data_IF_232702609487
#
_entry.id   IF_232702609487
#
_cell.length_a   1.000
_cell.length_b   1.000
_cell.length_c   1.000
_cell.angle_alpha   90.00
_cell.angle_beta   90.00
_cell.angle_gamma   90.00
#
_symmetry.space_group_name_H-M   'P 1'
#
loop_
_entity.id
_entity.type
_entity.pdbx_description
1 polymer ?
#
# COMPACT_ATOMS: atom_id res chain seq x y z
N UNK A 1 -5.33 32.31 7.70
CA UNK A 1 -3.97 32.25 8.29
C UNK A 1 -3.25 30.63 7.43
N UNK A 2 -2.69 30.47 6.15
CA UNK A 2 -2.35 29.60 5.73
C UNK A 2 -1.08 28.74 6.41
N UNK A 3 -0.68 28.12 7.41
CA UNK A 3 -0.17 27.58 7.65
C UNK A 3 0.93 26.95 6.96
N UNK A 4 2.27 27.42 6.49
CA UNK A 4 2.93 27.16 5.52
C UNK A 4 3.02 25.52 5.71
N UNK A 5 2.79 24.44 4.72
CA UNK A 5 2.50 23.13 4.90
C UNK A 5 3.92 22.14 4.93
N UNK A 6 4.92 22.89 4.13
CA UNK A 6 6.09 22.97 3.55
C UNK A 6 7.38 22.68 4.55
N UNK A 7 6.87 23.75 5.99
CA UNK A 7 7.45 23.66 6.95
C UNK A 7 7.20 22.57 7.87
N UNK A 8 6.06 22.19 7.73
CA UNK A 8 5.33 20.80 8.52
C UNK A 8 6.25 19.77 8.16
N UNK A 9 5.92 19.54 6.63
CA UNK A 9 6.90 18.37 5.82
C UNK A 9 8.21 17.97 6.22
N UNK A 10 9.19 18.99 6.22
CA UNK A 10 10.11 19.40 6.68
C UNK A 10 10.76 18.81 7.92
N UNK A 11 9.90 19.33 8.97
CA UNK A 11 10.37 18.75 10.34
C UNK A 11 9.93 17.07 10.67
N UNK A 12 8.85 17.07 9.93
CA UNK A 12 8.30 15.26 9.84
C UNK A 12 9.48 14.73 9.05
N UNK A 13 10.19 15.05 8.24
CA UNK A 13 11.48 14.45 7.39
C UNK A 13 12.30 14.01 8.39
N UNK A 14 12.61 15.27 8.92
CA UNK A 14 13.84 15.15 9.96
C UNK A 14 13.63 14.34 11.45
N UNK A 15 12.35 14.30 11.61
CA UNK A 15 12.09 13.66 12.67
C UNK A 15 11.93 11.60 12.29
N UNK A 16 11.64 11.38 11.00
CA UNK A 16 11.30 9.98 10.67
C UNK A 16 12.52 9.71 9.83
N UNK A 17 13.79 10.74 9.47
CA UNK A 17 15.23 10.07 8.97
C UNK A 17 16.06 10.93 9.53
N UNK A 18 16.82 10.43 10.68
CA UNK A 18 17.62 11.20 11.36
C UNK A 18 18.87 10.89 10.60
N UNK A 19 19.33 10.26 10.31
CA UNK A 19 20.73 9.32 9.34
C UNK A 19 20.60 10.00 7.84
N UNK A 20 19.67 10.92 7.56
CA UNK A 20 19.85 11.79 6.12
C UNK A 20 20.20 12.51 6.22
N UNK A 21 21.02 13.52 5.46
CA UNK A 21 21.73 14.65 5.60
C UNK A 21 20.38 15.35 5.29
N UNK A 22 20.01 16.19 6.28
CA UNK A 22 18.77 17.28 5.91
C UNK A 22 19.06 18.57 5.49
N UNK A 23 18.54 18.86 4.61
CA UNK A 23 18.94 20.38 3.35
C UNK A 23 17.97 20.93 4.49
N UNK A 24 18.70 21.96 5.08
CA UNK A 24 17.54 22.97 5.89
C UNK A 24 17.29 24.09 4.94
N UNK A 25 15.89 23.86 4.49
CA UNK A 25 15.16 24.80 3.75
C UNK A 25 15.37 26.68 4.19
N UNK A 26 16.66 26.39 5.34
CA UNK A 26 17.10 27.45 5.52
C UNK A 26 18.16 28.28 4.48
N UNK A 27 18.54 27.35 4.02
CA UNK A 27 19.97 27.25 2.70
C UNK A 27 19.29 28.34 1.46
N UNK A 28 17.96 27.69 1.40
CA UNK A 28 16.86 28.87 0.15
C UNK A 28 16.14 30.02 1.09
N UNK A 29 16.82 30.35 1.83
CA UNK A 29 16.39 31.66 2.05
C UNK A 29 17.13 33.00 1.79
N UNK A 30 18.26 32.25 1.24
CA UNK A 30 19.65 32.91 0.46
C UNK A 30 19.80 32.36 -1.11
N UNK A 31 18.94 32.29 -1.48
CA UNK A 31 19.05 32.01 -2.74
C UNK A 31 18.29 32.93 -3.68
N UNK A 32 19.12 33.59 -4.52
CA UNK A 32 19.12 34.49 -5.28
C UNK A 32 18.25 34.00 -6.64
N UNK A 33 17.22 33.54 -6.95
CA UNK A 33 16.07 33.66 -8.02
C UNK A 33 16.28 32.88 -8.89
N UNK A 34 16.95 31.75 -8.75
CA UNK A 34 17.11 30.30 -9.08
C UNK A 34 16.64 29.72 -8.68
N UNK A 35 14.98 29.49 -9.27
CA UNK A 35 13.85 28.37 -9.25
C UNK A 35 14.56 26.72 -9.62
N UNK A 36 15.26 26.76 -9.86
CA UNK A 36 16.23 24.89 -10.40
C UNK A 36 16.27 24.28 -9.07
N UNK A 37 15.19 23.72 -9.04
CA UNK A 37 15.13 22.09 -8.41
C UNK A 37 16.10 21.23 -8.61
N UNK A 38 16.94 20.46 -7.51
CA UNK A 38 18.28 19.98 -7.88
C UNK A 38 17.89 19.10 -9.19
N UNK A 39 18.94 18.53 -9.86
CA UNK A 39 18.52 17.60 -10.76
C UNK A 39 18.59 15.72 -10.07
N UNK A 40 18.13 15.47 -10.96
CA UNK A 40 17.88 13.92 -9.97
C UNK A 40 19.25 13.13 -10.21
N UNK A 41 19.49 11.65 -10.22
CA UNK A 41 20.79 11.00 -10.43
C UNK A 41 20.89 10.90 -11.72
N UNK A 42 22.34 11.43 -11.57
CA UNK A 42 23.04 11.15 -13.11
C UNK A 42 22.62 10.12 -13.72
N UNK A 43 22.71 8.89 -13.54
CA UNK A 43 21.83 7.88 -14.52
C UNK A 43 20.38 7.57 -15.06
N UNK A 44 19.46 8.63 -14.08
CA UNK A 44 18.01 8.65 -14.33
C UNK A 44 18.00 9.86 -15.48
N UNK A 45 19.13 10.80 -15.37
CA UNK A 45 19.14 11.57 -16.53
C UNK A 45 18.79 11.59 -17.90
N UNK A 46 19.42 10.22 -18.09
CA UNK A 46 19.31 9.72 -19.65
C UNK A 46 18.27 8.93 -19.90
N UNK A 47 17.52 8.86 -21.01
CA UNK A 47 16.25 8.38 -21.42
C UNK A 47 16.80 7.12 -21.43
N UNK A 48 18.42 6.75 -21.91
CA UNK A 48 19.16 5.20 -22.25
C UNK A 48 18.88 3.77 -20.77
N UNK A 49 18.74 4.89 -19.71
CA UNK A 49 18.79 4.33 -18.55
C UNK A 49 17.14 3.63 -18.46
N UNK A 50 16.31 4.39 -18.69
CA UNK A 50 14.33 4.06 -18.72
C UNK A 50 14.29 2.93 -19.15
N UNK A 51 14.39 3.25 -20.87
CA UNK A 51 14.72 2.22 -22.00
C UNK A 51 15.22 1.03 -22.02
N UNK A 52 16.57 0.94 -20.98
CA UNK A 52 17.38 -0.38 -20.61
C UNK A 52 16.51 -1.53 -19.30
N UNK A 53 16.20 -0.31 -18.37
CA UNK A 53 14.96 -0.89 -17.04
C UNK A 53 13.79 -1.34 -17.67
N UNK A 54 12.93 -0.67 -18.70
CA UNK A 54 11.69 -1.03 -19.03
C UNK A 54 11.86 -2.16 -19.62
N UNK A 55 12.95 -2.77 -20.90
CA UNK A 55 13.21 -4.07 -21.58
C UNK A 55 13.88 -4.58 -20.45
N UNK A 56 15.10 -4.99 -19.43
CA UNK A 56 14.70 -5.99 -18.53
C UNK A 56 13.80 -6.59 -17.78
N UNK A 57 12.89 -5.59 -17.59
CA UNK A 57 11.54 -6.10 -16.68
C UNK A 57 10.90 -7.01 -17.40
N UNK A 58 10.47 -6.34 -18.67
CA UNK A 58 9.73 -7.42 -19.64
C UNK A 58 10.03 -8.63 -19.74
N UNK A 59 11.41 -8.56 -20.13
CA UNK A 59 12.57 -10.40 -20.56
C UNK A 59 12.24 -10.71 -19.72
N UNK A 60 12.42 -10.17 -17.89
CA UNK A 60 13.13 -11.33 -16.74
C UNK A 60 11.53 -11.76 -16.17
N UNK A 61 10.36 -10.61 -16.22
CA UNK A 61 9.13 -10.81 -15.49
C UNK A 61 7.75 -11.57 -16.23
N UNK A 62 7.98 -10.81 -17.64
CA UNK A 62 6.34 -11.28 -18.14
C UNK A 62 6.78 -12.38 -19.45
N UNK A 63 8.43 -12.68 -19.75
CA UNK A 63 8.32 -13.67 -20.69
C UNK A 63 9.16 -14.60 -20.19
N UNK A 64 9.04 -14.74 -18.88
CA UNK A 64 9.63 -16.22 -18.20
C UNK A 64 8.53 -16.37 -17.24
N UNK A 65 7.30 -15.52 -17.11
CA UNK A 65 6.71 -16.62 -16.33
C UNK A 65 6.22 -17.18 -16.73
N UNK A 66 6.01 -18.36 -15.59
CA UNK A 66 5.25 -20.32 -15.89
C UNK A 66 4.34 -19.86 -15.43
N UNK A 67 2.93 -20.20 -15.85
CA UNK A 67 1.98 -20.45 -14.95
C UNK A 67 2.20 -22.24 -14.22
N UNK A 68 1.69 -21.82 -12.84
CA UNK A 68 1.66 -23.00 -11.95
C UNK A 68 -0.14 -23.81 -12.01
N UNK A 69 0.21 -24.94 -12.52
CA UNK A 69 -1.29 -25.72 -13.17
C UNK A 69 -1.61 -26.31 -12.02
N UNK A 70 -0.79 -26.86 -10.88
CA UNK A 70 -1.15 -27.57 -10.13
C UNK A 70 -2.43 -27.17 -9.00
N UNK A 71 -2.55 -28.11 -8.09
CA UNK A 71 -3.32 -27.84 -6.98
C UNK A 71 -2.21 -27.44 -6.04
N UNK A 72 -2.66 -26.04 -5.07
CA UNK A 72 -1.81 -25.69 -3.71
C UNK A 72 -1.82 -26.39 -2.55
N UNK A 73 -0.25 -27.08 -2.29
CA UNK A 73 -0.24 -28.00 -0.95
C UNK A 73 -0.80 -27.44 0.04
N UNK A 74 -0.33 -26.01 0.25
CA UNK A 74 -0.21 -24.91 1.51
C UNK A 74 -0.79 -23.72 0.75
N UNK A 75 -1.03 -23.18 1.75
CA UNK A 75 -1.63 -21.13 1.64
C UNK A 75 -1.27 -20.75 2.83
N UNK A 76 -0.74 -19.49 2.84
CA UNK A 76 -0.24 -18.63 3.47
C UNK A 76 -0.35 -17.52 3.33
N UNK A 77 -1.60 -16.87 3.68
CA UNK A 77 -1.56 -15.62 3.31
C UNK A 77 -1.62 -14.52 4.76
N UNK A 78 -0.48 -13.40 4.05
CA UNK A 78 -0.16 -12.24 4.67
C UNK A 78 -1.23 -11.50 4.70
N UNK A 79 -1.10 -11.10 5.59
CA UNK A 79 -1.86 -9.68 6.21
C UNK A 79 -1.35 -8.38 6.87
N UNK A 80 -1.77 -7.77 5.97
CA UNK A 80 -1.38 -5.58 7.09
C UNK A 80 -2.60 -5.54 7.05
N UNK A 81 -3.22 -4.93 7.79
CA UNK A 81 -4.27 -4.55 8.57
C UNK A 81 -4.42 -3.06 8.47
N UNK A 82 -5.01 -2.19 8.02
CA UNK A 82 -4.95 -0.84 7.51
C UNK A 82 -3.77 -0.59 6.28
N UNK A 83 -3.50 -1.22 5.59
CA UNK A 83 -2.14 -1.49 4.65
C UNK A 83 -2.57 -0.77 3.09
N UNK A 84 -2.66 0.72 3.16
CA UNK A 84 -3.11 1.29 1.87
C UNK A 84 -2.21 1.32 0.90
N UNK A 85 -2.30 1.38 -0.13
CA UNK A 85 -1.39 1.65 -1.37
C UNK A 85 -0.60 3.06 -0.84
N UNK A 86 -0.57 3.86 -0.45
CA UNK A 86 0.21 4.87 0.42
C UNK A 86 0.81 4.84 1.27
N UNK A 87 0.16 4.01 2.25
CA UNK A 87 1.40 3.39 2.94
C UNK A 87 2.40 2.58 2.71
N UNK A 88 2.16 1.99 1.31
CA UNK A 88 3.68 1.28 0.52
C UNK A 88 4.36 2.03 0.09
N UNK A 89 3.98 3.26 -0.21
CA UNK A 89 4.72 4.39 -1.00
C UNK A 89 5.39 5.11 -0.05
N UNK A 90 4.63 5.13 1.18
CA UNK A 90 5.70 5.83 2.26
C UNK A 90 6.34 4.75 2.77
N UNK A 91 6.23 3.52 3.27
CA UNK A 91 7.31 2.73 3.69
C UNK A 91 8.29 2.65 2.53
N UNK A 92 8.34 2.93 1.47
CA UNK A 92 9.40 2.75 0.31
C UNK A 92 10.49 4.10 0.41
N UNK A 93 10.13 5.19 0.60
CA UNK A 93 10.61 6.32 1.13
C UNK A 93 10.85 6.64 2.55
N UNK A 94 10.06 5.42 3.60
CA UNK A 94 11.27 5.01 4.77
C UNK A 94 12.23 4.51 4.85
N UNK A 95 11.97 2.89 3.72
CA UNK A 95 13.62 2.71 3.55
C UNK A 95 14.23 3.35 3.05
N UNK A 96 14.66 4.93 2.53
CA UNK A 96 15.48 5.34 2.07
C UNK A 96 15.38 5.72 0.43
N UNK A 97 14.35 5.34 -0.29
CA UNK A 97 14.35 4.95 -1.87
C UNK A 97 13.05 4.54 -2.17
N UNK A 98 12.33 5.40 -2.41
CA UNK A 98 11.30 5.23 -3.54
C UNK A 98 11.54 4.49 -4.67
N UNK A 99 12.79 3.67 -5.07
CA UNK A 99 12.66 3.07 -6.31
C UNK A 99 12.93 1.75 -5.96
N UNK A 100 12.71 1.06 -4.13
CA UNK A 100 13.41 0.41 -3.20
C UNK A 100 11.64 -0.47 -3.24
N UNK A 101 11.94 -2.19 -3.71
CA UNK A 101 10.38 -3.03 -3.87
C UNK A 101 11.04 -3.66 -2.49
N UNK A 102 9.02 -3.32 -2.24
CA UNK A 102 9.00 -4.54 -0.51
C UNK A 102 9.23 -6.11 -1.01
N UNK A 103 9.16 -6.82 -0.02
CA UNK A 103 9.46 -8.47 -0.39
C UNK A 103 8.41 -8.90 -1.53
N UNK A 104 7.23 -8.56 -1.01
CA UNK A 104 5.42 -8.85 -1.79
C UNK A 104 5.75 -7.99 -3.16
N UNK A 105 5.87 -7.18 -2.96
CA UNK A 105 6.01 -6.22 -4.47
C UNK A 105 6.62 -6.99 -5.67
N UNK A 106 7.71 -8.10 -5.13
CA UNK A 106 8.76 -8.97 -6.06
C UNK A 106 7.30 -10.18 -6.67
N UNK A 107 6.25 -10.11 -5.92
CA UNK A 107 5.21 -11.26 -6.53
C UNK A 107 4.98 -11.23 -7.56
N UNK A 108 4.69 -12.52 -8.28
CA UNK A 108 4.37 -12.25 -9.89
C UNK A 108 3.00 -11.78 -10.47
N UNK A 109 2.02 -11.21 -9.19
CA UNK A 109 0.86 -10.92 -9.58
C UNK A 109 0.25 -10.12 -8.32
N UNK A 110 -0.61 -9.16 -9.18
CA UNK A 110 -1.48 -7.95 -8.42
C UNK A 110 -2.54 -7.78 -8.70
N UNK A 111 -3.40 -7.29 -7.70
CA UNK A 111 -4.97 -7.54 -7.71
C UNK A 111 -5.60 -6.15 -6.87
N UNK A 112 -6.47 -5.74 -7.28
CA UNK A 112 -7.25 -4.62 -6.68
C UNK A 112 -8.45 -5.27 -6.38
N UNK A 113 -8.94 -5.14 -4.87
CA UNK A 113 -10.01 -6.03 -4.24
C UNK A 113 -11.11 -4.25 -2.98
N UNK A 114 -12.19 -4.77 -3.58
CA UNK A 114 -13.34 -3.51 -3.19
C UNK A 114 -13.92 -3.79 -2.08
N UNK A 115 -12.89 -3.22 -1.32
CA UNK A 115 -13.08 -3.75 0.34
C UNK A 115 -14.60 -3.01 1.24
N UNK A 116 -15.63 -2.97 0.35
CA UNK A 116 -17.21 -2.24 1.02
C UNK A 116 -17.43 -3.34 2.13
N UNK A 117 -18.38 -2.93 3.14
CA UNK A 117 -18.61 -4.24 4.19
C UNK A 117 -20.18 -3.77 3.43
N UNK A 118 -21.20 -4.35 3.89
CA UNK A 118 -22.51 -4.43 2.62
C UNK A 118 -23.39 -3.48 3.13
N UNK A 119 -23.28 -3.11 4.38
CA UNK A 119 -23.95 -1.63 4.97
C UNK A 119 -23.06 -0.62 4.98
N UNK A 120 -21.78 -0.07 4.57
CA UNK A 120 -20.31 1.02 4.50
C UNK A 120 -20.04 0.60 3.55
N UNK A 121 -19.44 1.95 3.85
CA UNK A 121 -18.57 1.79 2.01
C UNK A 121 -17.26 1.90 2.43
N UNK A 122 -16.41 2.31 3.44
CA UNK A 122 -15.29 2.35 4.35
C UNK A 122 -15.54 0.91 5.71
N UNK A 123 -15.28 -0.06 5.19
CA UNK A 123 -14.85 -1.27 6.23
C UNK A 123 -14.17 -1.04 7.44
N UNK A 124 -14.53 -1.71 8.31
CA UNK A 124 -14.02 -2.04 9.27
C UNK A 124 -12.87 -3.70 9.02
N UNK A 125 -12.46 -3.88 9.78
CA UNK A 125 -11.41 -5.27 10.21
C UNK A 125 -12.11 -6.75 10.29
N UNK A 126 -13.54 -6.58 10.75
CA UNK A 126 -14.75 -7.67 11.26
C UNK A 126 -15.39 -8.44 9.76
N UNK A 127 -16.04 -7.28 8.69
CA UNK A 127 -16.49 -7.59 7.80
C UNK A 127 -15.68 -8.05 6.74
N UNK A 128 -14.54 -7.10 6.76
CA UNK A 128 -13.08 -7.74 5.65
C UNK A 128 -13.01 -8.85 6.25
N UNK A 129 -12.43 -9.66 7.24
CA UNK A 129 -11.80 -10.72 7.55
C UNK A 129 -13.31 -11.87 7.05
N UNK A 130 -14.35 -11.66 7.40
CA UNK A 130 -15.40 -12.30 7.00
C UNK A 130 -15.01 -12.44 5.30
N UNK A 131 -15.13 -11.52 4.82
CA UNK A 131 -15.01 -11.88 3.21
C UNK A 131 -13.78 -12.59 2.68
N UNK A 132 -12.86 -12.14 3.44
CA UNK A 132 -11.33 -12.70 2.54
C UNK A 132 -10.65 -14.38 3.09
N UNK A 133 -11.49 -14.36 4.11
CA UNK A 133 -11.45 -15.94 4.84
C UNK A 133 -12.72 -16.73 4.91
N UNK A 134 -13.71 -16.34 4.71
CA UNK A 134 -14.78 -17.04 4.46
C UNK A 134 -15.61 -16.86 3.29
N UNK A 135 -15.08 -16.04 2.07
CA UNK A 135 -15.68 -15.82 0.78
C UNK A 135 -16.97 -15.12 1.03
N UNK A 136 -17.40 -14.58 2.28
CA UNK A 136 -19.26 -13.90 2.09
C UNK A 136 -18.65 -12.25 2.68
N UNK A 137 -18.98 -11.26 2.15
CA UNK A 137 -18.98 -10.05 2.98
C UNK A 137 -20.40 -9.59 3.74
N UNK A 138 -19.99 -9.50 4.67
CA UNK A 138 -20.65 -9.30 6.36
C UNK A 138 -21.12 -7.96 6.14
N UNK A 139 -22.21 -7.53 7.41
CA UNK A 139 -22.25 -6.05 7.57
C UNK A 139 -21.23 -5.78 8.61
N UNK A 140 -20.58 -4.59 8.76
CA UNK A 140 -19.42 -3.61 9.81
C UNK A 140 -19.82 -4.17 10.94
N UNK A 141 -18.42 -4.49 11.47
CA UNK A 141 -18.71 -4.91 12.92
C UNK A 141 -19.23 -6.05 13.14
N UNK A 142 -19.90 -7.14 12.37
CA UNK A 142 -19.78 -8.54 12.01
C UNK A 142 -18.65 -9.47 11.88
N UNK A 143 -18.42 -10.58 12.25
CA UNK A 143 -17.16 -11.43 11.92
C UNK A 143 -18.04 -13.37 11.68
N UNK A 144 -17.85 -14.00 10.82
CA UNK A 144 -18.38 -15.30 10.76
C UNK A 144 -19.47 -15.34 10.49
N UNK A 145 -20.46 -14.28 9.78
CA UNK A 145 -21.54 -14.52 9.55
C UNK A 145 -22.11 -13.44 8.35
N UNK A 146 -22.87 -13.96 7.65
CA UNK A 146 -23.33 -13.14 6.59
C UNK A 146 -24.34 -11.80 7.20
N UNK A 147 -24.37 -11.31 5.80
CA UNK A 147 -25.07 -9.78 6.03
C UNK A 147 -26.58 -9.80 6.57
N UNK A 148 -27.30 -10.98 6.53
CA UNK A 148 -28.25 -11.02 7.32
C UNK A 148 -28.73 -10.46 8.50
N UNK A 149 -27.32 -10.32 9.69
CA UNK A 149 -27.60 -10.46 11.06
C UNK A 149 -27.48 -8.98 11.07
N UNK A 150 -28.02 -7.96 11.92
CA UNK A 150 -27.45 -6.88 12.20
C UNK A 150 -26.82 -7.21 13.43
N UNK A 151 -25.51 -5.69 13.22
CA UNK A 151 -24.52 -5.88 14.57
C UNK A 151 -25.32 -5.43 15.59
N UNK A 152 -24.98 -6.48 17.16
CA UNK A 152 -25.23 -6.59 17.96
C UNK A 152 -26.52 -7.10 18.08
N UNK A 153 -27.21 -8.08 17.60
CA UNK A 153 -28.38 -8.85 17.56
C UNK A 153 -27.56 -10.18 17.66
N UNK A 154 -27.30 -10.26 18.85
CA UNK A 154 -26.73 -11.61 19.53
C UNK A 154 -27.86 -12.66 19.54
N UNK A 155 -28.91 -13.08 19.01
CA UNK A 155 -29.92 -13.92 18.89
C UNK A 155 -30.13 -14.21 17.51
N UNK A 156 -29.79 -13.16 17.12
CA UNK A 156 -29.51 -13.28 15.29
C UNK A 156 -28.04 -14.21 14.83
N UNK A 157 -27.19 -13.51 15.78
CA UNK A 157 -26.11 -14.42 15.73
C UNK A 157 -25.60 -16.02 16.21
N UNK A 158 -26.90 -16.41 16.86
CA UNK A 158 -26.88 -18.22 17.29
C UNK A 158 -27.46 -18.85 15.96
N UNK A 159 -28.51 -18.60 15.22
CA UNK A 159 -28.50 -19.10 14.03
C UNK A 159 -27.83 -19.73 13.34
N UNK A 160 -27.47 -20.72 13.07
CA UNK A 160 -26.33 -21.50 12.47
C UNK A 160 -26.30 -21.33 10.24
N UNK A 161 -27.84 -20.99 10.26
CA UNK A 161 -28.14 -20.78 9.15
C UNK A 161 -27.51 -19.42 8.56
N UNK A 162 -27.40 -18.69 9.66
CA UNK A 162 -26.55 -17.30 9.36
C UNK A 162 -24.74 -17.40 9.16
N UNK A 163 -24.01 -18.71 9.50
CA UNK A 163 -22.93 -18.78 9.53
C UNK A 163 -22.27 -18.70 8.33
N UNK A 164 -20.70 -18.65 7.96
CA UNK A 164 -19.88 -18.48 6.62
C UNK A 164 -18.46 -19.00 7.15
#
# INVERSE_FOLDING_TARGET
RVVNDEALFDEREKYMHPDRPHHNLQDSADDHGDNVRPAGPVAEQESAYWKKLAKSKIEGELLQRKEIKGVAKNIIIFMGDGMSVPTLAATRVYMGDENKALSFERFPAVGLSKTYCVDTQVADSACSATAYLCGVKANMGTMGINAKVPRSNCTAQTDAATHV
#
